data_IF_863919333332
#
_entry.id   IF_863919333332
#
_cell.length_a   1.000
_cell.length_b   1.000
_cell.length_c   1.000
_cell.angle_alpha   90.00
_cell.angle_beta   90.00
_cell.angle_gamma   90.00
#
_symmetry.space_group_name_H-M   'P 1'
#
loop_
_entity.id
_entity.type
_entity.pdbx_description
1 polymer ?
#
# COMPACT_ATOMS: atom_id res chain seq x y z
N UNK A 1 27.30 -7.79 1.07
CA UNK A 1 27.94 -7.03 -0.10
C UNK A 1 29.56 -6.78 -0.47
N UNK A 2 30.33 -7.01 0.40
CA UNK A 2 31.97 -6.86 0.32
C UNK A 2 32.72 -8.13 -0.23
N UNK A 3 32.11 -9.14 -0.38
CA UNK A 3 32.87 -9.94 -1.02
C UNK A 3 33.30 -10.23 -2.36
N UNK A 4 32.45 -9.13 -3.53
CA UNK A 4 32.75 -9.65 -4.95
C UNK A 4 33.69 -8.00 -4.93
N UNK A 5 34.34 -6.83 -4.24
CA UNK A 5 35.52 -6.28 -4.98
C UNK A 5 36.31 -7.05 -4.53
N UNK A 6 36.38 -7.55 -2.99
CA UNK A 6 37.16 -7.96 -2.60
C UNK A 6 37.73 -9.49 -3.18
N UNK A 7 36.63 -9.95 -4.44
CA UNK A 7 37.36 -10.99 -5.10
C UNK A 7 38.26 -10.75 -6.59
N UNK A 8 37.89 -9.46 -7.07
CA UNK A 8 38.15 -8.90 -8.06
C UNK A 8 39.39 -8.22 -7.49
N UNK A 9 39.77 -8.07 -6.70
CA UNK A 9 41.39 -8.07 -6.19
C UNK A 9 42.30 -8.93 -5.86
N UNK A 10 41.71 -9.91 -5.76
CA UNK A 10 42.72 -11.25 -5.16
C UNK A 10 42.65 -12.54 -6.65
N UNK A 11 42.38 -11.66 -7.77
CA UNK A 11 43.05 -12.24 -9.23
C UNK A 11 41.71 -13.29 -9.66
N UNK A 12 40.95 -13.52 -8.96
CA UNK A 12 39.85 -14.26 -9.25
C UNK A 12 39.06 -13.16 -10.00
N UNK A 13 39.15 -12.38 -10.89
CA UNK A 13 38.57 -11.31 -11.70
C UNK A 13 36.98 -11.98 -12.23
N UNK A 14 36.93 -13.12 -12.65
CA UNK A 14 35.43 -13.53 -13.23
C UNK A 14 34.68 -14.00 -12.16
N UNK A 15 35.07 -14.52 -11.16
CA UNK A 15 33.99 -14.80 -9.99
C UNK A 15 33.54 -13.40 -9.19
N UNK A 16 34.57 -12.38 -9.29
CA UNK A 16 33.84 -11.33 -8.18
C UNK A 16 33.41 -10.22 -9.46
N UNK A 17 33.53 -10.41 -10.81
CA UNK A 17 32.15 -9.97 -11.77
C UNK A 17 31.20 -10.56 -11.58
N UNK A 18 31.09 -12.04 -11.38
CA UNK A 18 29.77 -12.58 -11.31
C UNK A 18 29.02 -11.82 -10.27
N UNK A 19 29.58 -11.74 -8.93
CA UNK A 19 29.04 -11.83 -7.67
C UNK A 19 28.76 -10.22 -8.19
N UNK A 20 29.33 -8.77 -8.53
CA UNK A 20 28.66 -7.72 -8.66
C UNK A 20 28.15 -7.56 -9.74
N UNK A 21 27.50 -8.09 -10.55
CA UNK A 21 26.16 -8.02 -11.88
C UNK A 21 25.29 -8.84 -10.42
N UNK A 22 25.52 -9.87 -9.89
CA UNK A 22 24.12 -10.55 -9.55
C UNK A 22 23.85 -9.86 -8.36
N UNK A 23 24.54 -9.11 -7.67
CA UNK A 23 24.30 -8.29 -6.64
C UNK A 23 23.86 -7.13 -6.63
N UNK A 24 24.23 -6.44 -8.33
CA UNK A 24 23.44 -5.13 -8.53
C UNK A 24 22.07 -5.54 -9.09
N UNK A 25 21.87 -6.70 -9.94
CA UNK A 25 20.66 -6.98 -10.41
C UNK A 25 19.87 -7.27 -8.94
N UNK A 26 20.12 -8.16 -7.87
CA UNK A 26 19.61 -8.27 -7.02
C UNK A 26 19.02 -6.76 -6.35
N UNK A 27 20.07 -6.14 -5.66
CA UNK A 27 19.97 -4.40 -5.36
C UNK A 27 19.00 -3.95 -6.48
N UNK A 28 18.80 -3.80 -7.58
CA UNK A 28 18.19 -3.01 -8.21
C UNK A 28 16.60 -3.75 -8.36
N UNK A 29 16.54 -4.90 -8.41
CA UNK A 29 15.26 -5.58 -8.08
C UNK A 29 14.52 -5.01 -6.20
N UNK A 30 15.32 -4.90 -5.78
CA UNK A 30 14.81 -4.56 -4.26
C UNK A 30 14.45 -3.41 -4.15
N UNK A 31 15.32 -2.16 -4.56
CA UNK A 31 15.28 -1.04 -4.32
C UNK A 31 14.08 -0.65 -5.20
N UNK A 32 13.47 -0.91 -6.52
CA UNK A 32 12.53 -1.44 -7.20
C UNK A 32 11.00 -1.39 -6.51
N UNK A 33 11.15 -2.52 -5.54
CA UNK A 33 9.90 -2.77 -5.05
C UNK A 33 9.84 -2.36 -3.81
N UNK A 34 10.82 -1.30 -2.99
CA UNK A 34 10.65 -0.64 -2.09
C UNK A 34 10.06 0.78 -2.42
N UNK A 35 10.93 1.09 -3.41
CA UNK A 35 9.74 2.14 -4.12
C UNK A 35 8.62 2.47 -4.31
N UNK A 36 8.20 0.94 -5.15
CA UNK A 36 6.70 1.03 -5.19
C UNK A 36 5.88 0.99 -3.46
N UNK A 37 6.68 0.12 -2.95
CA UNK A 37 5.91 0.36 -1.14
C UNK A 37 6.05 1.73 -0.59
N UNK A 38 7.01 2.27 -0.94
CA UNK A 38 6.84 3.86 -0.34
C UNK A 38 5.97 4.84 -1.32
N UNK A 39 5.52 4.30 -2.11
CA UNK A 39 4.50 5.25 -2.89
C UNK A 39 2.58 5.23 -2.16
N UNK A 40 3.15 4.30 -1.49
CA UNK A 40 1.68 3.84 -0.81
C UNK A 40 0.66 4.48 0.26
N UNK A 41 0.34 5.70 0.21
CA UNK A 41 -0.02 6.83 0.90
C UNK A 41 -1.91 6.68 1.28
N UNK A 42 -2.24 6.62 3.03
CA UNK A 42 -3.29 7.16 3.40
C UNK A 42 -3.40 8.73 3.38
N UNK A 43 -4.03 9.70 2.67
CA UNK A 43 -4.34 11.27 3.13
C UNK A 43 -5.12 11.68 3.11
N UNK A 44 -5.47 11.84 4.88
CA UNK A 44 -6.53 12.39 5.46
C UNK A 44 -6.50 13.66 4.72
N UNK A 45 -7.96 14.72 4.17
CA UNK A 45 -8.42 15.70 4.25
C UNK A 45 -9.15 16.48 4.55
N UNK A 46 -9.38 17.87 4.36
CA UNK A 46 -10.94 18.24 5.19
C UNK A 46 -12.33 17.81 4.49
N UNK A 47 -12.41 17.16 3.41
CA UNK A 47 -13.08 16.87 2.20
C UNK A 47 -13.71 15.09 2.66
N UNK A 48 -12.36 14.45 3.28
CA UNK A 48 -12.44 13.29 3.65
C UNK A 48 -10.71 12.68 3.97
N UNK A 49 -11.25 11.29 3.21
CA UNK A 49 -9.74 10.24 2.98
C UNK A 49 -9.67 9.92 2.03
N UNK A 50 -8.07 10.11 1.25
CA UNK A 50 -8.02 9.42 -0.19
C UNK A 50 -7.03 8.57 0.08
N UNK A 51 -6.97 7.46 -0.85
CA UNK A 51 -6.70 6.15 -1.00
C UNK A 51 -5.31 6.10 -1.97
N UNK A 52 -4.17 6.60 -1.44
CA UNK A 52 -3.24 6.26 -2.93
C UNK A 52 -2.26 5.30 -2.90
N UNK A 53 -3.06 4.58 -3.83
CA UNK A 53 -2.54 3.18 -3.71
C UNK A 53 -2.17 2.48 -4.72
N UNK A 54 -1.24 2.45 -5.89
CA UNK A 54 -0.98 2.42 -7.24
C UNK A 54 -1.17 0.88 -7.42
N UNK A 55 -0.77 0.44 -6.23
CA UNK A 55 -0.81 -1.56 -5.78
C UNK A 55 -2.55 -1.90 -6.37
N UNK A 56 -2.59 -1.64 -5.78
CA UNK A 56 -4.38 -1.89 -5.29
C UNK A 56 -5.51 -1.10 -5.81
N UNK A 57 -5.41 0.19 -6.28
CA UNK A 57 -5.79 0.76 -7.48
C UNK A 57 -5.49 1.95 -8.01
N UNK A 58 -5.71 2.00 -9.30
CA UNK A 58 -6.00 2.29 -10.47
C UNK A 58 -5.35 3.93 -10.87
N UNK A 59 -6.24 4.58 -10.04
CA UNK A 59 -6.64 5.89 -9.26
C UNK A 59 -6.90 6.03 -7.99
N UNK A 60 -6.04 7.40 -7.72
CA UNK A 60 -6.57 8.03 -6.58
C UNK A 60 -7.67 8.19 -6.34
N UNK A 61 -8.36 7.63 -5.18
CA UNK A 61 -9.84 7.89 -4.47
C UNK A 61 -10.22 8.46 -3.78
N UNK A 62 -11.11 9.22 -3.79
CA UNK A 62 -11.47 10.38 -2.83
C UNK A 62 -13.00 9.82 -1.94
N UNK A 63 -12.53 9.69 -0.73
CA UNK A 63 -13.88 9.10 0.44
C UNK A 63 -14.51 9.76 1.07
N UNK A 64 -15.54 10.49 0.70
CA UNK A 64 -16.48 11.65 1.22
C UNK A 64 -16.57 11.70 2.51
N UNK A 65 -15.63 12.75 3.33
CA UNK A 65 -16.14 12.27 4.97
C UNK A 65 -17.25 12.14 5.73
N UNK A 66 -18.73 12.73 4.77
CA UNK A 66 -20.09 12.64 4.86
C UNK A 66 -20.85 11.34 4.58
N UNK A 67 -19.59 10.59 3.73
CA UNK A 67 -20.44 9.27 3.03
C UNK A 67 -19.57 8.00 4.55
N UNK A 68 -18.50 8.45 4.67
CA UNK A 68 -17.57 7.54 5.78
C UNK A 68 -18.63 7.07 7.00
N UNK A 69 -18.79 5.94 7.17
CA UNK A 69 -19.52 5.78 8.39
C UNK A 69 -18.44 5.31 9.40
N UNK A 70 -17.43 4.40 9.33
CA UNK A 70 -16.39 4.02 9.69
C UNK A 70 -15.08 3.75 9.52
N UNK A 71 -14.85 4.53 9.95
CA UNK A 71 -12.84 4.21 10.26
C UNK A 71 -12.23 3.57 11.46
N UNK A 72 -11.48 2.25 11.13
CA UNK A 72 -11.08 0.91 12.41
C UNK A 72 -10.51 0.30 12.12
N UNK A 73 -10.47 -0.61 13.36
CA UNK A 73 -9.40 -1.85 13.06
C UNK A 73 -10.37 -2.77 12.24
N UNK A 74 -9.91 -3.66 11.33
CA UNK A 74 -10.65 -4.25 10.45
C UNK A 74 -11.31 -5.77 11.50
N UNK A 75 -12.54 -5.65 11.58
CA UNK A 75 -13.13 -6.88 11.88
C UNK A 75 -12.51 -8.30 11.08
N UNK A 76 -12.71 -9.73 12.16
CA UNK A 76 -12.62 -10.77 11.16
C UNK A 76 -13.69 -11.50 10.29
N UNK A 77 -14.85 -10.63 10.10
CA UNK A 77 -15.94 -10.69 9.96
C UNK A 77 -16.39 -9.86 8.53
N UNK A 78 -15.41 -9.11 8.21
CA UNK A 78 -15.45 -7.84 7.73
C UNK A 78 -15.92 -8.16 5.70
N UNK A 79 -16.63 -7.53 4.90
CA UNK A 79 -17.22 -8.19 3.73
C UNK A 79 -16.35 -6.94 2.42
N UNK A 80 -15.84 -6.03 3.17
CA UNK A 80 -15.24 -5.30 2.95
C UNK A 80 -13.77 -5.49 1.79
N UNK A 81 -13.87 -4.59 0.51
CA UNK A 81 -12.87 -4.38 -0.38
C UNK A 81 -11.48 -4.68 -0.10
N UNK A 82 -10.73 -6.15 0.08
CA UNK A 82 -9.56 -6.06 0.37
C UNK A 82 -8.20 -5.34 -0.43
N UNK A 83 -8.35 -3.96 -0.39
CA UNK A 83 -6.84 -3.16 -0.41
C UNK A 83 -5.15 -3.41 -0.15
N UNK A 84 -5.06 -4.55 1.19
CA UNK A 84 -4.04 -4.81 1.69
C UNK A 84 -3.08 -5.29 1.16
N UNK A 85 -3.21 -6.02 0.06
CA UNK A 85 -2.28 -6.52 -0.92
C UNK A 85 -1.44 -7.32 0.40
N UNK A 86 -2.41 -8.16 1.64
CA UNK A 86 -1.74 -9.34 2.04
C UNK A 86 -0.30 -8.63 3.13
N UNK A 87 -0.63 -7.14 3.26
CA UNK A 87 0.09 -7.07 3.81
C UNK A 87 -0.18 -7.01 5.51
N UNK A 88 1.35 -7.29 6.29
CA UNK A 88 1.73 -7.59 7.80
C UNK A 88 1.23 -5.94 8.69
N UNK A 89 -0.06 -6.50 9.39
CA UNK A 89 -0.27 -5.47 10.26
C UNK A 89 -1.47 -5.02 10.26
N UNK A 90 -1.58 -4.30 11.34
CA UNK A 90 -3.32 -3.82 11.56
C UNK A 90 -4.17 -3.21 10.40
N UNK A 91 -4.89 -3.88 9.50
CA UNK A 91 -5.54 -3.88 8.53
C UNK A 91 -6.91 -2.67 9.08
N UNK A 92 -7.29 -1.57 8.33
CA UNK A 92 -7.94 -0.94 8.87
C UNK A 92 -9.15 -1.15 7.97
N UNK A 93 -10.29 -1.13 8.48
CA UNK A 93 -11.72 -0.92 7.65
C UNK A 93 -12.35 0.34 7.46
N UNK A 94 -12.33 0.55 6.14
CA UNK A 94 -13.14 2.06 6.51
C UNK A 94 -14.56 1.64 5.03
N UNK A 95 -15.44 1.81 5.95
CA UNK A 95 -16.73 2.17 5.21
C UNK A 95 -17.54 3.22 5.20
N UNK A 96 -18.19 3.27 3.80
CA UNK A 96 -18.86 4.24 3.60
C UNK A 96 -21.00 3.90 3.66
N UNK A 97 -21.52 4.71 3.57
CA UNK A 97 -22.80 4.91 3.72
C UNK A 97 -23.52 4.59 2.30
N UNK A 98 -22.79 4.55 1.76
CA UNK A 98 -23.39 4.64 -0.24
C UNK A 98 -21.99 3.43 -0.33
N UNK A 99 -22.19 3.30 -1.64
CA UNK A 99 -21.72 2.59 -2.64
C UNK A 99 -20.68 3.57 -3.48
N UNK A 100 -19.17 3.47 -3.59
CA UNK A 100 -18.39 4.29 -4.10
C UNK A 100 -17.77 3.58 -5.33
N UNK A 101 -17.69 3.53 -6.54
CA UNK A 101 -16.95 3.38 -7.10
C UNK A 101 -15.54 3.41 -7.29
N UNK A 102 -14.90 2.15 -7.27
CA UNK A 102 -13.35 2.07 -7.14
C UNK A 102 -13.01 1.51 -8.67
N UNK A 103 -11.36 1.78 -9.11
CA UNK A 103 -11.20 0.98 -9.58
C UNK A 103 -9.68 0.21 -9.31
N UNK A 104 -10.06 -1.47 -8.70
CA UNK A 104 -8.77 -1.83 -8.85
C UNK A 104 -7.97 -2.16 -9.97
N UNK A 105 -6.80 -2.28 -9.63
CA UNK A 105 -5.49 -2.81 -9.60
C UNK A 105 -5.84 -4.44 -10.61
N UNK A 106 -6.21 -4.46 -11.63
CA UNK A 106 -6.44 -5.86 -12.26
C UNK A 106 -4.34 -6.83 -12.66
N UNK A 107 -4.68 -7.79 -12.23
CA UNK A 107 -3.41 -8.47 -12.69
C UNK A 107 -3.72 -9.45 -14.42
N UNK A 108 -5.03 -8.91 -14.70
CA UNK A 108 -5.08 -9.30 -16.37
C UNK A 108 -5.27 -8.37 -17.30
N UNK A 109 -4.97 -7.14 -16.88
CA UNK A 109 -4.47 -6.07 -17.39
C UNK A 109 -6.08 -4.54 -18.33
N UNK A 110 -7.11 -4.98 -17.49
CA UNK A 110 -8.50 -4.18 -17.73
C UNK A 110 -8.90 -3.93 -16.16
N UNK A 111 -9.15 -2.77 -16.02
CA UNK A 111 -9.42 -2.40 -14.68
C UNK A 111 -10.74 -2.23 -15.00
N UNK A 112 -12.03 -2.71 -14.10
CA UNK A 112 -13.27 -2.52 -14.53
C UNK A 112 -13.44 -1.78 -12.93
N UNK A 113 -14.89 -0.59 -13.12
CA UNK A 113 -15.15 -0.07 -12.05
C UNK A 113 -15.92 -0.94 -10.99
N UNK A 114 -15.73 -1.25 -10.04
CA UNK A 114 -16.07 -1.70 -8.86
C UNK A 114 -16.76 -1.26 -7.69
N UNK A 115 -17.84 -1.38 -7.41
CA UNK A 115 -19.28 -0.32 -6.38
C UNK A 115 -18.66 -1.34 -5.22
N UNK A 116 -17.94 -0.57 -4.28
CA UNK A 116 -17.51 -0.80 -2.93
C UNK A 116 -18.66 0.02 -1.79
N UNK A 117 -18.89 -0.45 -0.69
CA UNK A 117 -19.45 -0.26 0.14
C UNK A 117 -18.01 0.21 1.30
N UNK A 118 -17.02 -0.37 1.64
CA UNK A 118 -16.25 -0.76 1.66
C UNK A 118 -14.81 -0.88 1.42
N UNK A 119 -14.02 -0.87 2.09
CA UNK A 119 -12.75 -1.48 2.13
C UNK A 119 -11.27 -1.50 3.08
N UNK A 120 -10.89 -2.16 2.80
CA UNK A 120 -9.61 -2.51 4.34
C UNK A 120 -7.91 -2.50 3.75
N UNK A 121 -7.75 -1.17 4.21
CA UNK A 121 -6.15 -0.49 4.21
C UNK A 121 -4.99 -0.91 5.07
N UNK A 122 -4.06 -1.09 4.78
CA UNK A 122 -3.07 -1.25 6.07
C UNK A 122 -1.94 -0.42 6.02
N UNK A 123 -2.29 0.81 6.40
CA UNK A 123 -1.07 1.46 6.99
C UNK A 123 0.15 1.35 7.68
N UNK A 124 1.01 2.01 7.58
CA UNK A 124 2.26 1.55 8.14
C UNK A 124 1.84 2.09 9.54
N UNK A 125 1.38 2.69 9.89
CA UNK A 125 0.78 3.79 11.30
C UNK A 125 -0.38 3.77 11.60
N UNK A 126 -1.01 2.75 11.83
CA UNK A 126 -2.66 2.93 11.84
C UNK A 126 -2.89 3.25 13.16
N UNK A 127 -1.91 3.66 14.52
CA UNK A 127 -2.18 4.25 15.23
C UNK A 127 -2.14 5.72 15.08
N UNK A 128 -1.30 6.43 14.37
CA UNK A 128 -1.55 7.77 14.35
C UNK A 128 -2.37 8.35 13.01
N UNK A 129 -2.96 7.57 11.94
CA UNK A 129 -3.56 7.57 11.40
C UNK A 129 -5.03 7.44 11.76
N UNK A 130 -5.29 6.85 12.98
CA UNK A 130 -6.78 6.43 13.36
C UNK A 130 -6.63 8.13 14.79
N UNK A 131 -5.73 8.37 15.45
CA UNK A 131 -5.58 9.66 16.49
C UNK A 131 -5.72 10.57 15.50
N UNK A 132 -4.95 10.69 13.94
CA UNK A 132 -5.29 12.06 12.93
C UNK A 132 -6.54 12.08 12.58
N UNK A 133 -7.30 11.01 11.93
CA UNK A 133 -8.61 10.84 11.85
C UNK A 133 -9.85 11.47 13.14
N UNK A 134 -9.43 11.05 14.33
CA UNK A 134 -10.47 11.46 15.26
C UNK A 134 -10.23 13.29 15.73
N UNK A 135 -9.29 13.33 15.72
CA UNK A 135 -8.61 14.99 15.98
C UNK A 135 -9.49 15.65 14.67
N UNK A 136 -9.49 15.29 13.35
CA UNK A 136 -10.49 15.56 12.48
C UNK A 136 -11.96 15.44 12.63
N UNK A 137 -12.43 14.77 13.11
CA UNK A 137 -14.04 14.41 13.64
C UNK A 137 -14.51 13.09 12.42
N UNK A 138 -13.29 12.82 12.08
CA UNK A 138 -13.83 11.44 11.41
C UNK A 138 -14.65 10.30 12.01
N UNK A 139 -15.55 9.38 11.65
CA UNK A 139 -16.50 8.73 12.59
C UNK A 139 -15.07 7.21 12.66
N UNK A 140 -14.39 7.51 13.51
CA UNK A 140 -13.61 6.23 14.23
C UNK A 140 -14.17 5.75 15.04
N UNK A 141 -14.01 4.08 15.06
CA UNK A 141 -14.90 3.23 16.00
C UNK A 141 -14.14 1.68 16.01
#
# INVERSE_FOLDING_TARGET
>A
LFTGPWLLANQHLISGLIFLVAGWLLFALVVRSLHQLNRRWVVLVPAGLVLHDHLSLNEPTLFQRHELTQVGPASSESTSLDLTQGAYGLALDVRCATEHEVWPTSTSGVAEATSIAGLLCAPARPDALLAEAAKRKMPVG
#
